data_IF_792972923589
#
_entry.id   IF_792972923589
#
_cell.length_a   1.000
_cell.length_b   1.000
_cell.length_c   1.000
_cell.angle_alpha   90.00
_cell.angle_beta   90.00
_cell.angle_gamma   90.00
#
_symmetry.space_group_name_H-M   'P 1'
#
loop_
_entity.id
_entity.type
_entity.pdbx_description
1 polymer ?
#
# COMPACT_ATOMS: atom_id res chain seq x y z
N UNK A 1 17.11 24.69 26.02
CA UNK A 1 16.38 24.39 24.84
C UNK A 1 15.41 23.42 24.67
N UNK A 2 14.73 24.32 23.85
CA UNK A 2 13.36 23.74 24.00
C UNK A 2 13.45 22.91 23.04
N UNK A 3 13.27 21.10 22.89
CA UNK A 3 13.21 20.10 21.88
C UNK A 3 11.45 20.81 20.92
N UNK A 4 11.85 20.79 19.79
CA UNK A 4 10.68 21.43 18.97
C UNK A 4 10.40 20.34 18.78
N UNK A 5 8.63 20.07 19.27
CA UNK A 5 7.39 18.97 18.54
C UNK A 5 7.85 18.66 17.08
N UNK A 6 8.17 17.55 16.62
CA UNK A 6 7.92 17.27 15.33
C UNK A 6 6.02 17.74 14.85
N UNK A 7 6.31 18.97 14.41
CA UNK A 7 4.37 19.00 14.21
C UNK A 7 3.71 17.99 13.23
N UNK A 8 2.78 17.05 13.91
CA UNK A 8 1.80 16.51 13.38
C UNK A 8 1.66 17.15 12.36
N UNK A 9 2.06 16.25 10.94
CA UNK A 9 0.71 17.27 9.64
C UNK A 9 -0.76 16.69 9.81
N UNK A 10 -1.57 17.58 9.94
CA UNK A 10 -2.96 17.31 10.32
C UNK A 10 -3.95 17.06 9.17
N UNK A 11 -3.54 15.25 8.64
CA UNK A 11 -3.77 14.91 7.88
C UNK A 11 -5.35 15.52 7.76
N UNK A 12 -6.43 15.09 6.75
CA UNK A 12 -7.54 15.55 6.63
C UNK A 12 -8.78 14.34 6.52
N UNK A 13 -8.79 13.70 7.47
CA UNK A 13 -9.05 12.79 7.81
C UNK A 13 -10.84 12.36 6.78
N UNK A 14 -11.05 11.48 5.64
CA UNK A 14 -11.83 11.40 5.12
C UNK A 14 -13.41 10.85 5.18
N UNK A 15 -12.60 9.22 6.38
CA UNK A 15 -13.87 8.46 7.01
C UNK A 15 -12.90 8.03 8.27
N UNK A 16 -13.96 7.39 9.09
CA UNK A 16 -12.92 6.22 9.83
C UNK A 16 -14.08 5.50 9.88
N UNK A 17 -13.73 3.80 10.30
CA UNK A 17 -14.53 3.03 10.48
C UNK A 17 -14.25 1.80 11.48
N UNK A 18 -14.96 1.02 12.06
CA UNK A 18 -14.64 0.33 13.05
C UNK A 18 -14.35 -0.90 12.84
N UNK A 19 -13.62 -1.64 13.65
CA UNK A 19 -13.84 -3.84 12.77
C UNK A 19 -15.10 -4.11 13.51
N UNK A 20 -15.44 -3.92 14.58
CA UNK A 20 -16.28 -4.00 15.51
C UNK A 20 -17.85 -3.62 14.84
N UNK A 21 -17.89 -2.66 14.07
CA UNK A 21 -19.35 -2.37 13.73
C UNK A 21 -19.68 -2.74 12.22
N UNK A 22 -20.70 -3.69 12.22
CA UNK A 22 -21.55 -4.06 10.83
C UNK A 22 -21.63 -2.96 10.06
N UNK A 23 -21.39 -3.32 8.27
CA UNK A 23 -21.53 -2.21 7.54
C UNK A 23 -20.22 -1.33 7.42
N UNK A 24 -19.34 -1.69 7.97
CA UNK A 24 -17.38 -0.76 8.11
C UNK A 24 -17.27 -1.06 6.71
N UNK A 25 -17.11 -2.54 6.01
CA UNK A 25 -16.63 -2.71 4.90
C UNK A 25 -17.38 -1.75 3.69
N UNK A 26 -18.87 -1.55 3.72
CA UNK A 26 -19.77 -1.14 2.75
C UNK A 26 -19.21 1.08 2.77
N UNK A 27 -19.30 1.03 4.17
CA UNK A 27 -18.72 2.56 4.53
C UNK A 27 -17.40 2.74 3.98
N UNK A 28 -16.62 1.98 4.01
CA UNK A 28 -15.53 2.25 3.53
C UNK A 28 -14.82 2.37 2.54
N UNK A 29 -15.40 1.01 1.41
CA UNK A 29 -15.84 1.16 0.08
C UNK A 29 -16.03 2.59 -0.57
N UNK A 30 -17.34 3.03 0.08
CA UNK A 30 -18.15 4.13 -0.36
C UNK A 30 -17.26 5.44 -0.90
N UNK A 31 -16.24 5.82 0.62
CA UNK A 31 -15.40 6.70 0.64
C UNK A 31 -14.11 6.24 -0.24
N UNK A 32 -13.70 5.14 -0.51
CA UNK A 32 -12.79 4.92 -1.45
C UNK A 32 -12.96 5.08 -2.66
N UNK A 33 -14.16 4.67 -2.92
CA UNK A 33 -14.62 5.44 -4.46
C UNK A 33 -15.38 6.40 -4.74
N UNK A 34 -15.53 7.36 -3.96
CA UNK A 34 -16.43 8.39 -4.10
C UNK A 34 -14.42 9.28 -4.36
N UNK A 35 -13.38 9.32 -3.78
CA UNK A 35 -12.00 9.36 -3.71
C UNK A 35 -11.30 9.14 -5.00
N UNK A 36 -11.53 8.46 -5.09
CA UNK A 36 -10.60 7.41 -6.49
C UNK A 36 -11.54 8.01 -7.59
N UNK A 37 -13.01 7.81 -7.65
CA UNK A 37 -13.93 8.85 -8.74
C UNK A 37 -13.03 10.45 -8.92
N UNK A 38 -12.71 10.96 -7.95
CA UNK A 38 -12.78 12.04 -7.63
C UNK A 38 -11.05 12.06 -8.08
N UNK A 39 -10.62 12.02 -8.07
CA UNK A 39 -9.00 11.96 -8.18
C UNK A 39 -8.21 11.22 -9.23
N UNK A 40 -9.35 10.38 -9.84
CA UNK A 40 -8.45 9.47 -10.65
C UNK A 40 -9.05 9.39 -11.83
N UNK A 41 -8.46 10.13 -13.05
CA UNK A 41 -8.73 9.76 -14.60
C UNK A 41 -7.88 9.30 -15.22
N UNK A 42 -7.32 7.95 -15.93
CA UNK A 42 -6.90 7.71 -16.88
C UNK A 42 -5.24 7.11 -15.90
N UNK A 43 -5.72 6.47 -14.75
CA UNK A 43 -3.86 6.22 -14.45
C UNK A 43 -4.51 4.96 -13.43
N UNK A 44 -3.18 4.37 -13.30
CA UNK A 44 -2.94 3.27 -12.95
C UNK A 44 -3.39 3.09 -11.13
N UNK A 45 -3.92 2.88 -10.47
CA UNK A 45 -4.18 2.34 -9.21
C UNK A 45 -3.27 1.78 -8.11
N UNK A 46 -2.40 2.45 -7.53
CA UNK A 46 -1.42 1.51 -6.88
C UNK A 46 -1.79 1.12 -5.38
N UNK A 47 -1.83 -0.38 -4.38
CA UNK A 47 -1.94 -0.38 -3.45
C UNK A 47 -0.72 -0.87 -2.96
N UNK A 48 0.28 -0.04 -1.93
CA UNK A 48 1.13 -0.48 -1.13
C UNK A 48 1.01 -0.44 0.11
N UNK A 49 0.85 -1.94 0.33
CA UNK A 49 0.61 -2.20 1.84
C UNK A 49 1.86 -3.03 2.55
N UNK A 50 1.90 -1.49 3.44
CA UNK A 50 3.58 -1.53 4.42
C UNK A 50 3.32 -2.28 5.38
N UNK A 51 4.49 -3.23 6.01
CA UNK A 51 4.91 -3.46 6.83
C UNK A 51 5.71 -4.57 6.71
N UNK A 52 5.61 -5.70 7.73
CA UNK A 52 6.39 -6.83 7.63
C UNK A 52 5.60 -8.17 8.73
N UNK A 53 6.11 -9.10 8.19
CA UNK A 53 4.93 -10.83 8.33
C UNK A 53 6.41 -10.95 9.78
N UNK A 54 7.23 -10.06 10.00
CA UNK A 54 8.17 -10.70 11.35
C UNK A 54 7.52 -9.92 12.32
N UNK A 55 6.77 -9.32 12.76
CA UNK A 55 6.05 -8.41 13.99
C UNK A 55 4.64 -8.74 13.64
N UNK A 56 3.80 -8.89 14.40
CA UNK A 56 2.15 -9.43 14.38
C UNK A 56 1.70 -7.96 14.10
N UNK A 57 2.09 -6.83 14.91
CA UNK A 57 1.20 -5.87 15.10
C UNK A 57 1.67 -4.87 13.37
N UNK A 58 2.76 -5.02 12.61
CA UNK A 58 2.91 -4.79 11.67
C UNK A 58 2.86 -5.71 10.78
N UNK A 59 2.05 -6.50 10.84
CA UNK A 59 1.65 -7.27 9.74
C UNK A 59 0.69 -6.98 8.91
N UNK A 60 -0.25 -6.21 9.51
CA UNK A 60 -1.73 -5.45 8.62
C UNK A 60 -1.68 -5.63 7.39
N UNK A 61 -0.44 -4.50 7.05
CA UNK A 61 0.23 -4.92 5.48
C UNK A 61 0.32 -5.71 4.29
N UNK A 62 0.96 -6.66 4.52
CA UNK A 62 1.50 -7.85 4.06
C UNK A 62 -0.13 -9.07 3.80
N UNK A 63 -0.54 -8.51 5.40
CA UNK A 63 -1.97 -9.59 5.23
C UNK A 63 -2.93 -9.31 4.50
N UNK A 64 -3.31 -8.13 4.28
CA UNK A 64 -4.09 -7.04 3.72
C UNK A 64 -3.73 -7.56 2.30
N UNK A 65 -2.60 -6.90 1.95
CA UNK A 65 -2.03 -7.63 -0.25
C UNK A 65 -2.52 -8.81 -0.04
N UNK A 66 -1.96 -10.09 0.21
CA UNK A 66 -2.05 -11.15 0.56
C UNK A 66 -3.68 -11.77 0.81
N UNK A 67 -4.55 -11.47 0.87
CA UNK A 67 -6.24 -11.12 0.66
C UNK A 67 -6.45 -10.38 -0.48
N UNK A 68 -6.25 -9.40 -1.29
CA UNK A 68 -6.27 -8.80 -1.81
C UNK A 68 -6.13 -9.20 -2.90
N UNK A 69 -4.95 -10.04 -3.36
CA UNK A 69 -4.82 -10.73 -4.34
C UNK A 69 -5.44 -11.74 -4.59
N UNK A 70 -5.96 -12.94 -3.34
CA UNK A 70 -7.15 -13.50 -3.37
C UNK A 70 -8.38 -12.88 -3.66
N UNK A 71 -8.77 -11.81 -3.54
CA UNK A 71 -9.96 -11.48 -4.10
C UNK A 71 -10.23 -11.11 -5.60
N UNK A 72 -9.13 -11.39 -5.94
CA UNK A 72 -8.92 -10.95 -8.46
C UNK A 72 -9.48 -9.69 -8.61
N UNK A 73 -9.12 -8.09 -7.96
CA UNK A 73 -9.42 -7.31 -8.36
C UNK A 73 -9.00 -6.48 -9.37
N UNK A 74 -10.30 -5.89 -10.54
CA UNK A 74 -9.53 -5.63 -11.60
C UNK A 74 -9.04 -3.96 -11.90
N UNK A 75 -9.52 -3.04 -10.91
CA UNK A 75 -9.02 -2.44 -11.21
C UNK A 75 -7.52 -1.61 -10.07
N UNK A 76 -6.77 -2.64 -9.28
CA UNK A 76 -6.34 -1.93 -8.79
C UNK A 76 -4.71 -3.20 -8.68
N UNK A 77 -3.39 -3.03 -8.84
CA UNK A 77 -2.01 -3.40 -8.27
C UNK A 77 -2.03 -3.71 -7.05
N UNK A 78 -1.44 -4.53 -6.72
CA UNK A 78 -1.11 -4.81 -5.29
C UNK A 78 0.89 -4.86 -5.21
N UNK A 79 1.56 -4.32 -4.42
CA UNK A 79 2.27 -4.61 -3.80
C UNK A 79 2.43 -4.39 -2.32
N UNK A 80 3.09 -5.42 -1.80
CA UNK A 80 3.40 -5.86 -0.27
C UNK A 80 2.23 -6.90 -0.23
N UNK A 81 2.83 -7.97 -0.17
CA UNK A 81 2.52 -9.19 0.56
C UNK A 81 3.34 -10.06 1.61
N UNK A 82 2.40 -11.30 1.76
CA UNK A 82 2.85 -12.10 2.82
C UNK A 82 4.40 -12.82 2.51
N UNK A 83 4.16 -13.22 0.97
CA UNK A 83 5.13 -13.57 0.28
C UNK A 83 6.55 -12.58 -0.47
N UNK A 84 5.54 -11.14 -0.54
CA UNK A 84 6.61 -10.26 -1.25
C UNK A 84 6.47 -9.10 -0.11
N UNK A 85 6.78 -8.82 1.00
CA UNK A 85 6.57 -7.55 2.00
C UNK A 85 7.23 -6.42 1.56
N UNK A 86 6.70 -5.04 1.42
CA UNK A 86 7.23 -3.94 1.47
C UNK A 86 7.19 -3.34 2.99
N UNK A 87 8.51 -3.10 3.26
CA UNK A 87 8.66 -2.51 4.50
C UNK A 87 9.93 -1.55 4.59
N UNK A 88 10.17 -0.76 5.45
CA UNK A 88 11.53 0.30 5.55
C UNK A 88 12.94 0.04 4.82
N UNK A 89 12.97 -1.18 4.70
CA UNK A 89 14.24 -1.78 4.12
C UNK A 89 14.39 -1.35 2.48
N UNK A 90 13.37 -1.90 1.77
CA UNK A 90 12.73 -2.06 0.62
C UNK A 90 12.09 -1.14 0.12
N UNK A 91 11.50 -0.37 0.74
CA UNK A 91 10.69 0.84 0.25
C UNK A 91 11.06 1.96 -1.03
N UNK A 92 11.99 2.14 -0.27
CA UNK A 92 12.64 2.82 -1.59
C UNK A 92 12.78 2.65 -3.35
N UNK A 93 13.37 1.39 -2.99
CA UNK A 93 13.33 0.49 -4.41
C UNK A 93 12.14 -0.09 -4.64
N UNK A 94 10.97 -0.30 -4.37
CA UNK A 94 9.96 -1.11 -4.85
C UNK A 94 9.17 0.48 -5.05
N UNK A 95 9.43 1.50 -4.36
CA UNK A 95 8.66 2.97 -5.05
C UNK A 95 9.33 3.32 -6.48
N UNK A 96 10.82 2.74 -6.43
CA UNK A 96 11.02 3.08 -7.63
C UNK A 96 10.89 2.11 -8.77
N UNK A 97 10.52 1.13 -8.63
CA UNK A 97 9.82 -0.26 -9.52
C UNK A 97 8.59 0.87 -9.55
N UNK A 98 7.90 1.06 -9.13
CA UNK A 98 6.71 1.35 -9.22
C UNK A 98 6.26 2.34 -10.04
N UNK A 99 7.14 3.55 -9.82
CA UNK A 99 7.27 4.94 -10.72
C UNK A 99 7.67 4.02 -12.25
N UNK A 100 8.50 3.20 -12.28
CA UNK A 100 9.29 2.71 -13.85
C UNK A 100 7.87 1.50 -14.36
N UNK A 101 7.07 1.03 -13.88
CA UNK A 101 6.04 0.22 -14.25
C UNK A 101 5.02 1.05 -14.17
N UNK A 102 4.38 1.94 -14.04
CA UNK A 102 3.56 2.27 -13.75
C UNK A 102 3.53 4.24 -13.53
N UNK A 103 3.74 4.59 -14.67
CA UNK A 103 3.63 6.45 -14.60
C UNK A 103 2.66 7.01 -14.34
N UNK A 104 2.88 7.81 -13.71
CA UNK A 104 1.89 8.81 -12.67
C UNK A 104 0.38 8.42 -11.94
N UNK A 105 1.08 7.13 -11.73
CA UNK A 105 0.26 6.29 -10.94
C UNK A 105 -0.78 7.19 -9.66
N UNK A 106 -1.65 6.74 -9.20
CA UNK A 106 -2.22 7.28 -7.68
C UNK A 106 -2.25 6.03 -6.66
N UNK A 107 -1.34 6.53 -5.89
CA UNK A 107 -0.72 5.40 -5.11
C UNK A 107 -1.53 5.75 -3.69
N UNK A 108 -2.20 4.72 -2.96
CA UNK A 108 -2.79 3.94 -2.06
C UNK A 108 -1.80 3.76 -0.74
N UNK A 109 -1.14 3.74 0.06
CA UNK A 109 -0.80 3.07 1.02
C UNK A 109 -1.51 2.43 1.97
N UNK A 110 -1.32 1.36 2.83
CA UNK A 110 -2.04 0.65 3.91
C UNK A 110 -0.61 0.71 4.85
N UNK A 111 -1.32 0.90 5.91
CA UNK A 111 -0.12 1.10 7.22
C UNK A 111 -0.52 0.63 8.91
N UNK A 112 -0.25 -0.28 9.37
CA UNK A 112 -0.58 0.00 11.02
C UNK A 112 0.14 1.23 11.99
N UNK A 113 -0.66 1.52 12.12
CA UNK A 113 -0.11 2.56 13.70
C UNK A 113 -0.75 2.14 14.68
N UNK A 114 -0.16 2.54 16.12
CA UNK A 114 -0.02 2.60 17.62
C UNK A 114 -0.83 4.05 17.66
N UNK A 115 -1.94 3.92 18.32
CA UNK A 115 -2.39 4.87 18.82
C UNK A 115 -3.48 5.16 20.46
N UNK A 116 -4.25 5.46 20.38
CA UNK A 116 -5.03 5.74 22.10
C UNK A 116 -6.04 4.19 22.32
N UNK A 117 -6.35 4.04 23.22
CA UNK A 117 -6.68 2.59 23.14
C UNK A 117 -8.29 2.28 22.92
N UNK A 118 -9.54 3.87 23.01
CA UNK A 118 -10.48 3.85 22.08
C UNK A 118 -10.38 3.99 20.82
N UNK A 119 -9.51 3.61 19.98
CA UNK A 119 -9.10 4.09 19.00
C UNK A 119 -8.62 2.75 18.50
N UNK A 120 -8.06 1.79 19.23
CA UNK A 120 -7.43 0.48 18.44
C UNK A 120 -9.16 -0.49 18.08
N UNK A 121 -8.45 -0.98 16.81
CA UNK A 121 -9.30 -1.71 16.05
C UNK A 121 -9.77 -0.90 14.86
N UNK A 122 -9.77 0.74 14.65
CA UNK A 122 -10.06 1.64 13.82
C UNK A 122 -9.30 1.71 12.81
N UNK A 123 -9.74 1.92 11.51
CA UNK A 123 -9.39 2.03 10.19
C UNK A 123 -9.53 3.39 9.83
N UNK A 124 -9.09 4.18 9.37
CA UNK A 124 -9.01 5.32 8.81
C UNK A 124 -8.58 6.01 7.69
N UNK A 125 -9.37 6.02 6.62
CA UNK A 125 -8.95 6.78 5.50
C UNK A 125 -8.43 8.03 5.16
N UNK A 126 -6.90 8.71 4.62
CA UNK A 126 -6.48 10.07 4.71
C UNK A 126 -6.39 10.31 3.49
N UNK A 127 -6.16 11.57 3.69
CA UNK A 127 -5.60 12.14 2.22
C UNK A 127 -3.76 12.46 2.68
N UNK A 128 -3.22 12.26 1.20
CA UNK A 128 -1.74 12.60 1.48
C UNK A 128 -0.79 11.15 1.75
N UNK A 129 0.38 11.13 1.85
CA UNK A 129 0.88 9.91 1.54
C UNK A 129 1.38 9.98 3.32
N UNK A 130 1.77 9.20 3.40
CA UNK A 130 2.09 8.30 4.85
C UNK A 130 3.35 8.12 4.70
N UNK A 131 4.27 8.60 5.98
CA UNK A 131 5.61 8.50 5.89
C UNK A 131 5.62 6.85 6.86
N UNK A 132 6.42 6.14 6.58
CA UNK A 132 6.11 4.34 7.36
C UNK A 132 6.91 4.67 8.42
N UNK A 133 6.93 3.75 9.34
CA UNK A 133 7.79 3.33 10.22
C UNK A 133 8.63 4.64 11.07
N UNK A 134 8.08 5.77 11.46
CA UNK A 134 8.38 6.99 11.88
C UNK A 134 9.46 6.45 13.32
N UNK A 135 9.06 5.37 13.56
CA UNK A 135 10.38 4.73 14.59
C UNK A 135 10.96 4.60 14.52
N UNK A 136 11.53 4.43 12.98
CA UNK A 136 12.77 4.09 12.47
C UNK A 136 13.66 5.49 12.29
N UNK A 137 14.94 5.42 12.57
CA UNK A 137 15.85 6.61 12.04
C UNK A 137 16.56 6.87 11.29
N UNK A 138 15.83 6.56 10.06
CA UNK A 138 16.18 6.43 8.67
C UNK A 138 14.89 7.56 7.79
N UNK A 139 15.05 8.68 7.33
CA UNK A 139 14.21 9.10 6.32
C UNK A 139 13.68 8.60 5.67
N UNK A 140 12.72 7.83 5.67
CA UNK A 140 11.70 7.27 4.91
C UNK A 140 10.85 8.22 4.18
N UNK A 141 10.92 8.09 2.90
CA UNK A 141 10.31 8.80 1.79
C UNK A 141 8.90 8.15 1.57
N UNK A 142 7.78 9.60 1.64
CA UNK A 142 6.52 9.86 1.80
C UNK A 142 6.22 8.70 0.76
N UNK A 143 4.76 7.63 1.15
CA UNK A 143 4.12 6.99 0.21
C UNK A 143 2.72 7.44 0.10
N UNK A 144 2.31 7.03 -1.00
CA UNK A 144 0.81 7.45 -1.42
C UNK A 144 0.49 8.64 -1.65
N UNK A 145 -0.76 9.25 -1.92
CA UNK A 145 -1.65 10.01 -2.43
C UNK A 145 -2.81 10.12 -1.31
N UNK A 146 -3.11 9.06 -0.89
CA UNK A 146 -3.96 8.92 -0.07
C UNK A 146 -3.43 7.86 1.05
N UNK A 147 -3.51 7.44 2.19
CA UNK A 147 -3.53 6.19 3.08
C UNK A 147 -4.52 5.84 3.68
N UNK A 148 -4.40 4.54 3.93
CA UNK A 148 -5.14 3.96 4.92
C UNK A 148 -4.31 3.04 6.35
N UNK A 149 -4.78 3.88 7.09
CA UNK A 149 -3.88 3.79 8.34
C UNK A 149 -5.09 2.63 9.10
N UNK A 150 -4.82 1.17 9.89
CA UNK A 150 -4.72 0.25 10.67
C UNK A 150 -4.62 0.84 11.96
N UNK A 151 -5.72 1.10 13.44
CA UNK A 151 -4.74 1.16 14.82
C UNK A 151 -4.93 0.12 15.54
N UNK A 152 -3.87 -0.41 15.73
CA UNK A 152 -3.62 -2.07 15.83
C UNK A 152 -3.46 -2.48 17.28
N UNK A 153 -2.78 -1.28 17.87
CA UNK A 153 -2.80 -1.34 19.09
C UNK A 153 -2.22 0.18 20.36
N UNK A 154 -2.20 0.16 21.35
CA UNK A 154 -1.89 1.39 22.23
C UNK A 154 -0.18 1.94 22.20
N UNK A 155 -0.22 3.24 21.48
CA UNK A 155 1.03 3.65 21.59
C UNK A 155 0.97 3.94 23.02
N UNK A 156 2.42 4.34 23.19
CA UNK A 156 2.95 5.07 24.68
C UNK A 156 4.76 4.17 24.74
N UNK A 157 4.85 3.79 25.77
CA UNK A 157 6.40 3.02 26.44
C UNK A 157 6.60 1.70 25.53
N UNK A 158 7.46 1.05 25.01
CA UNK A 158 8.14 -0.22 24.44
C UNK A 158 7.25 -0.38 22.92
N UNK A 159 6.95 0.68 21.86
CA UNK A 159 6.20 0.73 21.15
C UNK A 159 6.24 -0.91 20.35
N UNK A 160 7.88 -0.51 19.96
CA UNK A 160 8.37 -2.08 19.31
C UNK A 160 8.11 -3.50 19.96
N UNK A 161 8.17 -3.77 20.87
CA UNK A 161 7.63 -4.84 21.92
C UNK A 161 6.22 -4.80 21.52
N UNK A 162 5.33 -3.97 21.08
CA UNK A 162 3.49 -3.84 21.75
C UNK A 162 3.53 -4.22 20.22
N UNK A 163 4.41 -3.60 19.29
CA UNK A 163 3.61 -4.32 17.87
C UNK A 163 4.25 -5.68 17.69
N UNK A 164 5.51 -6.56 18.24
CA UNK A 164 5.83 -7.77 18.11
C UNK A 164 4.86 -8.74 19.01
N UNK A 165 3.54 -8.19 19.98
CA UNK A 165 2.87 -8.80 20.90
C UNK A 165 1.52 -8.48 20.26
N UNK A 166 0.94 -7.76 19.27
CA UNK A 166 -0.16 -7.20 19.05
C UNK A 166 -0.64 -8.61 18.74
N UNK A 167 -1.78 -8.35 18.93
CA UNK A 167 -2.81 -9.79 18.59
C UNK A 167 -3.07 -10.23 17.24
N UNK A 168 -2.88 -11.12 16.43
CA UNK A 168 -2.82 -11.86 15.24
C UNK A 168 -4.86 -11.07 15.36
N UNK A 169 -5.72 -11.99 15.85
CA UNK A 169 -6.94 -11.72 15.17
C UNK A 169 -7.18 -10.19 15.37
N UNK A 170 -6.90 -9.37 15.82
CA UNK A 170 -6.82 -8.29 15.81
C UNK A 170 -6.35 -7.90 14.46
N UNK A 171 -5.35 -7.97 13.61
CA UNK A 171 -4.95 -7.79 12.40
C UNK A 171 -5.38 -8.33 11.63
N UNK A 172 -5.79 -9.33 11.69
CA UNK A 172 -6.61 -10.21 10.89
C UNK A 172 -7.77 -9.79 10.13
N UNK A 173 -8.20 -9.80 11.62
CA UNK A 173 -10.23 -8.75 11.28
C UNK A 173 -9.83 -7.59 10.76
N UNK A 174 -8.82 -6.69 10.70
CA UNK A 174 -8.68 -5.25 9.99
C UNK A 174 -8.18 -5.73 8.72
N UNK A 175 -7.38 -6.42 8.41
CA UNK A 175 -7.04 -6.88 7.20
C UNK A 175 -7.93 -7.59 6.33
N UNK A 176 -9.02 -8.09 6.99
CA UNK A 176 -9.94 -8.28 6.20
C UNK A 176 -11.08 -7.80 5.55
N UNK A 177 -11.36 -6.58 6.73
CA UNK A 177 -12.06 -5.98 6.60
C UNK A 177 -11.56 -4.51 5.43
N UNK A 178 -10.65 -4.15 5.36
CA UNK A 178 -9.84 -3.23 4.72
C UNK A 178 -9.82 -4.38 2.86
N UNK A 179 -9.39 -5.27 2.82
CA UNK A 179 -9.87 -6.07 1.51
C UNK A 179 -10.99 -6.12 0.98
N UNK A 180 -12.15 -6.44 1.82
CA UNK A 180 -13.24 -6.62 1.22
C UNK A 180 -13.81 -4.97 1.29
N UNK A 181 -13.15 -3.86 2.10
CA UNK A 181 -13.76 -2.74 1.39
C UNK A 181 -12.77 -2.27 0.01
N UNK A 182 -12.09 -2.97 0.06
CA UNK A 182 -11.59 -2.41 -1.57
C UNK A 182 -12.52 -3.34 -2.92
N UNK A 183 -12.37 -4.42 -2.68
CA UNK A 183 -13.27 -5.24 -3.56
C UNK A 183 -14.75 -4.44 -3.92
N UNK A 184 -15.51 -4.13 -2.36
CA UNK A 184 -16.70 -3.42 -2.98
C UNK A 184 -16.27 -2.35 -3.66
N UNK A 185 -15.31 -1.38 -3.31
CA UNK A 185 -15.06 -0.42 -4.24
C UNK A 185 -14.52 -0.33 -5.34
N UNK A 186 -13.71 -1.59 -6.01
CA UNK A 186 -13.64 -2.06 -7.39
C UNK A 186 -14.64 -2.31 -8.15
N UNK A 187 -15.75 -3.23 -7.89
CA UNK A 187 -17.20 -3.46 -8.39
C UNK A 187 -17.70 -2.26 -8.31
N UNK A 188 -17.78 -1.18 -7.54
CA UNK A 188 -18.35 0.08 -7.76
C UNK A 188 -17.72 1.16 -9.22
N UNK A 189 -16.47 1.23 -9.27
CA UNK A 189 -15.87 1.90 -9.55
C UNK A 189 -16.07 0.94 -11.23
N UNK A 190 -15.53 -0.09 -11.41
CA UNK A 190 -16.01 -1.01 -12.80
C UNK A 190 -17.60 -0.96 -13.43
N UNK A 191 -18.51 -0.94 -12.77
CA UNK A 191 -19.48 -0.64 -13.28
C UNK A 191 -19.69 0.39 -14.04
N UNK A 192 -19.48 1.59 -13.69
CA UNK A 192 -19.36 2.98 -14.11
C UNK A 192 -18.38 3.17 -15.51
N UNK A 193 -17.26 2.36 -15.52
CA UNK A 193 -16.61 2.21 -17.05
C UNK A 193 -17.57 1.55 -17.83
N UNK A 194 -18.04 -0.10 -17.08
CA UNK A 194 -19.17 -0.55 -18.20
C UNK A 194 -20.48 0.62 -18.54
N UNK A 195 -20.89 1.35 -17.76
CA UNK A 195 -21.97 1.86 -17.97
C UNK A 195 -21.30 3.61 -18.65
N UNK A 196 -19.91 3.92 -19.30
CA UNK A 196 -19.47 4.85 -19.89
C UNK A 196 -18.83 3.98 -21.54
N UNK A 197 -18.24 3.10 -21.58
CA UNK A 197 -17.64 1.88 -22.43
C UNK A 197 -19.14 1.66 -23.96
N UNK A 198 -20.42 2.47 -23.57
CA UNK A 198 -20.99 2.24 -24.59
C UNK A 198 -20.54 2.57 -25.87
N UNK A 199 -19.77 3.44 -26.18
CA UNK A 199 -18.64 4.36 -27.04
C UNK A 199 -17.41 3.72 -27.51
N UNK A 200 -16.69 3.07 -26.55
CA UNK A 200 -15.04 2.61 -26.94
C UNK A 200 -14.34 1.40 -26.52
N UNK A 201 -13.95 0.29 -27.41
CA UNK A 201 -13.15 -1.39 -26.61
C UNK A 201 -11.86 -0.81 -26.82
N UNK A 202 -11.50 -0.49 -25.78
CA UNK A 202 -10.61 -2.14 -25.15
C UNK A 202 -10.17 -2.45 -23.95
N UNK A 203 -10.11 -3.53 -22.76
CA UNK A 203 -9.95 -3.65 -21.69
C UNK A 203 -8.24 -3.00 -21.25
N UNK A 204 -7.86 -2.70 -20.17
CA UNK A 204 -6.22 -2.93 -20.70
C UNK A 204 -5.78 -4.29 -19.31
N UNK A 205 -4.93 -4.10 -20.37
CA UNK A 205 -4.25 -6.12 -19.70
C UNK A 205 -4.18 -5.63 -17.98
N UNK A 206 -4.02 -6.37 -17.20
CA UNK A 206 -4.01 -6.33 -16.06
C UNK A 206 -3.05 -7.21 -15.56
N UNK A 207 -2.10 -7.02 -14.90
CA UNK A 207 -1.48 -7.94 -14.16
C UNK A 207 -2.06 -8.52 -12.97
N UNK A 208 -2.47 -9.99 -12.88
CA UNK A 208 -3.15 -10.63 -11.79
C UNK A 208 -2.44 -11.90 -11.10
N UNK A 209 -1.47 -11.96 -11.03
CA UNK A 209 -0.91 -12.76 -10.46
C UNK A 209 0.90 -12.94 -9.52
N UNK A 210 1.08 -13.58 -8.71
CA UNK A 210 2.33 -13.74 -7.72
C UNK A 210 3.36 -13.95 -8.94
N UNK A 211 3.05 -15.14 -9.84
CA UNK A 211 3.85 -15.58 -11.14
C UNK A 211 4.16 -14.44 -11.79
N UNK A 212 3.63 -13.61 -12.32
CA UNK A 212 3.86 -12.34 -13.28
C UNK A 212 4.82 -11.33 -12.13
N UNK A 213 4.66 -11.02 -10.86
CA UNK A 213 5.50 -10.19 -10.07
C UNK A 213 7.35 -11.09 -9.89
N UNK A 214 6.94 -12.19 -9.71
CA UNK A 214 8.10 -12.70 -9.14
C UNK A 214 9.00 -13.18 -10.72
N UNK A 215 8.52 -13.42 -11.78
CA UNK A 215 8.97 -13.51 -13.13
C UNK A 215 9.79 -12.03 -13.90
N UNK A 216 8.90 -10.72 -13.18
CA UNK A 216 9.41 -9.57 -13.79
C UNK A 216 10.41 -9.61 -12.73
N UNK A 217 11.02 -9.33 -11.67
CA UNK A 217 11.72 -9.06 -11.05
C UNK A 217 12.60 -10.06 -11.39
N UNK A 218 12.69 -11.11 -11.50
CA UNK A 218 13.96 -12.23 -12.38
C UNK A 218 14.36 -11.47 -13.90
N UNK A 219 13.14 -10.98 -14.71
CA UNK A 219 13.75 -9.87 -15.84
C UNK A 219 14.11 -8.68 -15.76
N UNK A 220 14.17 -7.82 -14.10
CA UNK A 220 14.25 -6.67 -14.29
C UNK A 220 16.06 -7.28 -13.23
N UNK A 221 16.38 -8.34 -12.84
CA UNK A 221 17.39 -8.04 -12.10
C UNK A 221 18.38 -9.09 -13.30
N UNK A 222 18.04 -9.28 -14.22
CA UNK A 222 18.68 -9.76 -15.62
C UNK A 222 19.47 -8.50 -16.41
N UNK A 223 18.25 -7.56 -16.75
CA UNK A 223 18.55 -6.64 -17.44
C UNK A 223 19.88 -5.12 -17.40
N UNK A 224 19.62 -5.70 -15.68
CA UNK A 224 20.72 -4.57 -14.87
C UNK A 224 21.70 -5.56 -15.05
N UNK A 225 22.01 -6.63 -14.97
CA UNK A 225 23.29 -7.89 -15.28
C UNK A 225 23.71 -7.34 -16.71
N UNK A 226 22.97 -6.81 -17.84
CA UNK A 226 23.38 -7.25 -18.89
C UNK A 226 24.10 -6.03 -19.13
N UNK A 227 23.10 -4.60 -18.83
CA UNK A 227 23.69 -3.16 -18.42
C UNK A 227 25.19 -2.61 -18.17
N UNK A 228 25.45 -3.85 -17.00
CA UNK A 228 26.90 -3.02 -16.42
C UNK A 228 27.90 -4.54 -17.37
N UNK A 229 27.47 -5.43 -18.14
CA UNK A 229 28.32 -5.71 -19.10
C UNK A 229 28.44 -4.92 -20.35
N UNK A 230 27.41 -4.32 -20.71
CA UNK A 230 27.67 -3.08 -21.41
C UNK A 230 28.84 -1.81 -20.88
N UNK A 231 28.65 -1.91 -19.93
CA UNK A 231 29.45 -0.62 -19.51
C UNK A 231 30.87 -1.26 -19.06
N UNK A 232 31.22 -2.23 -18.67
CA UNK A 232 32.96 -2.71 -18.54
C UNK A 232 32.99 -3.04 -19.75
N UNK A 233 32.57 -3.29 -20.78
CA UNK A 233 33.15 -3.60 -22.45
C UNK A 233 33.61 -2.36 -23.06
N UNK A 234 33.01 -0.95 -22.78
CA UNK A 234 33.39 0.31 -23.10
C UNK A 234 34.70 1.00 -21.98
N UNK A 235 34.77 0.66 -21.33
CA UNK A 235 36.01 1.48 -20.39
C UNK A 235 37.62 0.34 -20.84
N UNK A 236 37.94 -0.28 -21.38
CA UNK A 236 38.76 -1.01 -22.26
C UNK A 236 39.54 -0.81 -23.25
N UNK A 237 38.40 0.28 -23.99
CA UNK A 237 39.16 0.66 -25.29
C UNK A 237 39.75 2.39 -25.10
N UNK A 238 39.84 2.88 -24.03
CA UNK A 238 40.41 4.60 -23.45
C UNK A 238 41.57 4.34 -22.90
N UNK A 239 42.89 3.46 -23.03
CA UNK A 239 44.42 3.34 -22.78
C UNK A 239 44.91 2.80 -23.81
N UNK A 240 45.35 3.57 -25.02
CA UNK A 240 46.76 3.58 -25.08
C UNK A 240 46.73 4.65 -26.80
#
# INVERSE_FOLDING_TARGET
MGKKAVSRESYRTHCHVSMDEPGSAGELADCLAGHIRERVTDKDIILVCIGTDRSTGDSLGPLTGSKLLEKQLENFYIYGTLQHPVHAVNLEETLSIIAAEHPHAFIIAVDACLGYLQNVGKVTLNEGGVTPGAAMKKKLPMVGDMHINGIVNVSGMMEYFVLQNTRLYTIDTMASLIAESFLLADRSISKQHVLQEKEATTPPVTFHNDDDHARFLREASSAEQTDDKHKKSHHRYRRK
#
